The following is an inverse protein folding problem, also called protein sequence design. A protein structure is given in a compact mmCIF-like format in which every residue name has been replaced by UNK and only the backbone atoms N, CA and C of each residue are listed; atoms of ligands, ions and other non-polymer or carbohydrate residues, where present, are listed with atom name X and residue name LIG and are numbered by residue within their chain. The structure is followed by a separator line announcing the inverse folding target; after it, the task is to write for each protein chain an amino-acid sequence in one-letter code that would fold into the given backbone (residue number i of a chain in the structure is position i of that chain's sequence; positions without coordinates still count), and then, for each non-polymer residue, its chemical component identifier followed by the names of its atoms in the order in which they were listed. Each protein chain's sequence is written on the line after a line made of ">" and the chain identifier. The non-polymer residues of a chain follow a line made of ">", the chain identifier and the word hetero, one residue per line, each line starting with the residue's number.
data_IF_542943528090
#
_entry.id   IF_542943528090
#
_cell.length_a   1.000
_cell.length_b   1.000
_cell.length_c   1.000
_cell.angle_alpha   90.00
_cell.angle_beta   90.00
_cell.angle_gamma   90.00
#
_symmetry.space_group_name_H-M   'P 1'
#
loop_
_entity.id
_entity.type
_entity.pdbx_description
1 polymer ?
#
# COMPACT_ATOMS: atom_id res chain seq x y z
N UNK A 1 -29.17 -4.65 -24.23
CA UNK A 1 -29.50 -6.00 -24.35
C UNK A 1 -27.92 -5.93 -25.10
N UNK A 2 -27.10 -7.29 -24.33
CA UNK A 2 -25.65 -7.22 -24.93
C UNK A 2 -26.37 -8.19 -26.32
N UNK A 3 -25.68 -8.08 -27.35
CA UNK A 3 -26.26 -8.93 -28.55
C UNK A 3 -24.68 -9.43 -28.65
N UNK A 4 -24.73 -10.88 -29.41
CA UNK A 4 -23.53 -11.79 -29.63
C UNK A 4 -23.01 -11.24 -30.95
N UNK A 5 -21.63 -11.36 -30.67
CA UNK A 5 -20.47 -10.64 -31.38
C UNK A 5 -19.78 -9.26 -31.22
N UNK A 6 -20.98 -8.70 -30.18
CA UNK A 6 -20.87 -7.05 -29.59
C UNK A 6 -19.20 -7.33 -29.10
N UNK A 7 -18.43 -5.87 -29.28
CA UNK A 7 -17.05 -5.73 -28.67
C UNK A 7 -17.17 -4.80 -27.46
N UNK A 8 -16.59 -4.67 -26.61
CA UNK A 8 -16.90 -4.01 -25.25
C UNK A 8 -15.71 -3.88 -24.91
N UNK A 9 -14.97 -2.48 -24.57
CA UNK A 9 -14.07 -1.91 -23.67
C UNK A 9 -14.59 -2.00 -22.18
N UNK A 10 -14.34 -3.13 -21.32
CA UNK A 10 -13.97 -2.83 -19.79
C UNK A 10 -12.79 -2.99 -19.23
N UNK A 11 -12.51 -1.84 -18.92
CA UNK A 11 -11.03 -1.63 -17.80
C UNK A 11 -10.06 -1.84 -18.32
N UNK A 12 -9.86 -1.10 -19.84
CA UNK A 12 -9.02 -1.15 -21.02
C UNK A 12 -8.44 -2.14 -21.88
N UNK A 13 -9.56 -3.20 -21.32
CA UNK A 13 -9.19 -4.19 -21.99
C UNK A 13 -10.19 -4.82 -23.28
N UNK A 14 -10.39 -5.23 -24.50
CA UNK A 14 -11.07 -5.25 -25.37
C UNK A 14 -11.75 -6.30 -25.02
N UNK A 15 -13.14 -6.74 -25.04
CA UNK A 15 -13.79 -7.91 -24.96
C UNK A 15 -15.02 -8.00 -25.83
N UNK A 16 -15.12 -9.55 -26.45
CA UNK A 16 -15.97 -10.05 -27.42
C UNK A 16 -17.09 -10.51 -26.83
N UNK A 17 -18.55 -10.57 -27.14
CA UNK A 17 -19.44 -11.45 -26.41
C UNK A 17 -19.64 -12.33 -27.28
N UNK A 18 -18.60 -13.80 -27.01
CA UNK A 18 -18.54 -15.30 -27.85
C UNK A 18 -20.15 -15.68 -27.96
N UNK A 19 -21.36 -15.57 -27.13
CA UNK A 19 -22.71 -15.71 -27.44
C UNK A 19 -23.53 -15.71 -25.64
N UNK A 20 -24.60 -16.66 -25.60
CA UNK A 20 -24.95 -17.69 -24.68
C UNK A 20 -24.72 -18.80 -23.90
N UNK A 21 -23.89 -18.85 -23.30
CA UNK A 21 -24.02 -20.13 -22.30
C UNK A 21 -25.24 -21.49 -21.82
N UNK A 22 -25.52 -22.05 -21.82
CA UNK A 22 -26.17 -23.20 -21.67
C UNK A 22 -26.02 -23.19 -19.83
N UNK A 23 -26.70 -23.20 -18.84
CA UNK A 23 -26.72 -23.58 -17.37
C UNK A 23 -26.03 -24.54 -17.70
N UNK A 24 -26.09 -25.71 -18.38
CA UNK A 24 -25.57 -27.29 -18.42
C UNK A 24 -24.17 -27.18 -18.37
N UNK A 25 -23.94 -26.59 -20.05
CA UNK A 25 -22.60 -25.73 -19.85
C UNK A 25 -21.57 -25.37 -18.97
N UNK A 26 -22.24 -24.40 -18.21
CA UNK A 26 -21.30 -23.57 -17.59
C UNK A 26 -21.35 -24.45 -16.40
N UNK A 27 -22.35 -25.10 -15.64
CA UNK A 27 -21.99 -26.32 -14.39
C UNK A 27 -21.30 -27.16 -14.57
N UNK A 28 -21.10 -27.59 -16.41
CA UNK A 28 -19.99 -28.84 -16.33
C UNK A 28 -18.29 -28.27 -16.44
N UNK A 29 -18.69 -27.00 -16.35
CA UNK A 29 -17.02 -25.91 -17.14
C UNK A 29 -16.72 -26.51 -18.39
N UNK A 30 -17.23 -26.97 -19.26
CA UNK A 30 -17.09 -27.75 -20.99
C UNK A 30 -16.45 -25.82 -21.47
N UNK A 31 -17.74 -24.94 -21.32
CA UNK A 31 -17.29 -23.65 -22.19
C UNK A 31 -16.21 -23.03 -22.39
N UNK A 32 -15.57 -23.47 -20.89
CA UNK A 32 -14.20 -23.01 -20.32
C UNK A 32 -13.08 -23.51 -20.86
N UNK A 33 -12.86 -25.19 -21.73
CA UNK A 33 -12.18 -25.91 -22.55
C UNK A 33 -11.94 -25.39 -23.92
N UNK A 34 -12.55 -25.27 -24.20
CA UNK A 34 -12.55 -24.97 -26.04
C UNK A 34 -11.44 -23.67 -26.48
N UNK A 35 -10.71 -23.53 -26.38
CA UNK A 35 -9.82 -22.91 -27.47
C UNK A 35 -9.58 -23.69 -28.81
N UNK A 36 -10.48 -23.46 -29.39
CA UNK A 36 -10.53 -23.33 -31.02
C UNK A 36 -11.09 -24.40 -31.81
N UNK A 37 -11.90 -24.04 -32.62
CA UNK A 37 -12.59 -25.54 -33.40
C UNK A 37 -12.96 -24.86 -34.60
N UNK A 38 -12.35 -25.28 -35.95
CA UNK A 38 -13.48 -25.63 -36.95
C UNK A 38 -12.53 -26.87 -37.53
N UNK A 39 -13.41 -27.73 -37.96
CA UNK A 39 -13.18 -28.83 -39.11
C UNK A 39 -12.64 -30.14 -38.45
N UNK A 40 -13.22 -31.31 -38.76
CA UNK A 40 -12.65 -32.22 -38.68
C UNK A 40 -11.85 -33.52 -39.74
N UNK A 41 -10.86 -34.18 -39.37
CA UNK A 41 -10.50 -35.40 -40.21
C UNK A 41 -10.07 -36.71 -39.23
N UNK A 42 -9.73 -37.61 -39.35
CA UNK A 42 -9.21 -38.75 -38.96
C UNK A 42 -7.95 -39.24 -39.39
N UNK A 43 -6.78 -39.54 -38.42
CA UNK A 43 -6.44 -40.78 -38.67
C UNK A 43 -4.62 -41.33 -37.53
N UNK A 44 -5.09 -42.30 -37.28
CA UNK A 44 -3.78 -43.09 -36.19
C UNK A 44 -2.32 -42.49 -36.13
N UNK A 45 -1.68 -42.35 -35.23
CA UNK A 45 -0.51 -43.07 -34.65
C UNK A 45 0.10 -42.81 -33.52
N UNK A 46 0.68 -43.33 -32.87
CA UNK A 46 1.65 -43.58 -31.23
C UNK A 46 2.59 -42.88 -31.49
N UNK A 47 2.58 -41.69 -30.52
CA UNK A 47 3.88 -41.31 -29.64
C UNK A 47 3.85 -40.40 -28.74
N UNK A 48 4.70 -40.46 -27.77
CA UNK A 48 4.50 -39.55 -26.69
C UNK A 48 4.72 -38.27 -26.58
N UNK A 49 4.28 -37.13 -25.96
CA UNK A 49 4.76 -36.12 -25.20
C UNK A 49 3.97 -35.33 -24.67
N UNK A 50 4.12 -35.02 -23.50
CA UNK A 50 3.48 -33.70 -22.49
C UNK A 50 2.36 -33.74 -22.90
N UNK A 51 1.54 -34.08 -21.33
CA UNK A 51 0.19 -33.73 -20.77
C UNK A 51 0.49 -31.84 -20.67
N UNK A 52 -0.81 -31.13 -21.53
CA UNK A 52 -0.98 -29.73 -21.08
C UNK A 52 -1.98 -30.19 -19.98
N UNK A 53 -1.17 -29.32 -18.79
CA UNK A 53 -1.96 -28.97 -17.69
C UNK A 53 -3.20 -28.46 -16.99
N UNK A 54 -4.54 -28.18 -17.57
CA UNK A 54 -5.71 -27.17 -17.59
C UNK A 54 -4.77 -26.01 -16.41
N UNK A 55 -5.17 -24.63 -16.71
CA UNK A 55 -5.12 -23.53 -16.11
C UNK A 55 -6.14 -23.10 -14.88
N UNK A 56 -6.67 -23.87 -14.69
CA UNK A 56 -7.75 -23.76 -13.56
C UNK A 56 -8.14 -24.95 -12.56
N UNK A 57 -6.90 -25.09 -11.83
CA UNK A 57 -6.73 -26.18 -10.64
C UNK A 57 -5.76 -26.08 -9.94
N UNK A 58 -5.85 -24.44 -8.93
CA UNK A 58 -5.36 -24.32 -8.00
C UNK A 58 -6.35 -24.44 -6.54
N UNK A 59 -7.37 -24.98 -6.40
CA UNK A 59 -8.27 -25.43 -5.33
C UNK A 59 -6.62 -25.91 -4.63
N UNK A 60 -6.46 -25.53 -3.59
CA UNK A 60 -5.52 -26.14 -2.63
C UNK A 60 -5.83 -27.59 -2.28
N UNK A 61 -4.55 -28.20 -2.34
CA UNK A 61 -4.08 -29.59 -1.97
C UNK A 61 -2.88 -29.24 -0.63
N UNK A 62 -2.95 -29.91 0.10
CA UNK A 62 -2.15 -29.65 1.77
C UNK A 62 -0.47 -30.41 0.66
N UNK A 63 0.49 -29.35 0.94
CA UNK A 63 1.57 -30.13 1.27
C UNK A 63 2.23 -29.23 2.04
N UNK A 64 3.10 -29.57 3.02
CA UNK A 64 3.77 -29.02 3.97
C UNK A 64 3.31 -27.75 4.58
N UNK A 65 2.58 -27.60 5.02
CA UNK A 65 1.86 -27.09 5.97
C UNK A 65 2.57 -27.49 7.55
N UNK A 66 3.31 -26.43 7.84
CA UNK A 66 4.50 -26.43 8.99
C UNK A 66 4.73 -24.86 9.08
N UNK A 67 5.11 -24.29 8.21
CA UNK A 67 5.88 -22.56 8.40
C UNK A 67 5.07 -21.49 7.96
N UNK A 68 4.63 -21.56 7.23
CA UNK A 68 3.38 -20.42 6.29
C UNK A 68 1.85 -19.86 7.16
N UNK A 69 1.97 -20.99 8.22
CA UNK A 69 0.40 -20.17 8.93
C UNK A 69 0.93 -19.27 10.11
N UNK A 70 1.64 -19.39 10.55
CA UNK A 70 2.52 -18.82 11.79
C UNK A 70 2.60 -17.30 11.26
N UNK A 71 2.60 -16.87 9.87
CA UNK A 71 3.06 -15.19 9.53
C UNK A 71 1.59 -14.59 9.92
N UNK A 72 0.50 -14.99 9.70
CA UNK A 72 -0.91 -14.53 9.48
C UNK A 72 -1.43 -14.44 10.95
N UNK A 73 -0.58 -15.14 11.66
CA UNK A 73 -1.49 -15.48 13.10
C UNK A 73 -1.16 -13.64 14.08
N UNK A 74 -0.69 -12.87 13.72
CA UNK A 74 -0.98 -11.69 14.21
C UNK A 74 -0.78 -10.59 13.50
N UNK A 75 -2.23 -10.80 12.73
CA UNK A 75 -2.54 -9.49 11.99
C UNK A 75 -3.62 -8.46 12.71
N UNK A 76 -3.17 -8.11 13.73
CA UNK A 76 -3.79 -7.33 14.88
C UNK A 76 -3.54 -5.53 14.48
N UNK A 77 -4.66 -4.71 14.56
CA UNK A 77 -4.66 -3.43 14.38
C UNK A 77 -3.17 -2.95 15.88
N UNK A 78 -2.77 -2.03 15.78
CA UNK A 78 -1.20 -1.95 16.52
C UNK A 78 -1.87 -1.13 17.72
N UNK A 79 -2.45 -0.06 17.59
CA UNK A 79 -3.47 0.68 18.73
C UNK A 79 -5.26 -0.22 18.35
N UNK A 80 -5.78 -0.26 19.41
CA UNK A 80 -7.45 -0.71 19.86
C UNK A 80 -7.97 0.65 19.06
N UNK A 81 -8.99 -0.30 18.06
CA UNK A 81 -9.83 0.78 16.98
C UNK A 81 -11.29 1.65 17.81
N UNK A 82 -11.31 0.40 18.46
CA UNK A 82 -12.85 0.79 19.79
C UNK A 82 -12.57 1.33 20.84
N UNK A 83 -11.14 2.06 20.93
CA UNK A 83 -11.02 2.94 22.36
C UNK A 83 -12.02 4.51 21.68
N UNK A 84 -12.29 5.24 22.83
CA UNK A 84 -12.47 6.52 22.59
C UNK A 84 -11.91 7.44 22.38
N UNK A 85 -12.11 8.22 21.02
CA UNK A 85 -11.60 9.40 20.81
C UNK A 85 -10.28 8.50 19.99
N UNK A 86 -10.43 7.34 18.87
CA UNK A 86 -9.54 6.22 18.21
C UNK A 86 -9.44 7.35 17.02
N UNK A 87 -8.39 7.56 15.89
CA UNK A 87 -8.71 8.22 14.75
C UNK A 87 -7.92 6.88 13.88
N UNK A 88 -9.22 6.04 13.22
CA UNK A 88 -8.84 5.11 12.62
C UNK A 88 -8.82 5.11 11.09
N UNK A 89 -7.63 5.26 10.91
CA UNK A 89 -7.53 5.88 8.99
C UNK A 89 -8.87 4.44 7.93
N UNK A 90 -9.27 5.63 7.15
CA UNK A 90 -9.95 4.94 6.11
C UNK A 90 -9.34 3.48 5.38
N UNK A 91 -10.26 2.91 5.03
CA UNK A 91 -9.96 1.77 4.62
C UNK A 91 -10.11 1.39 3.01
N UNK A 92 -8.76 0.99 2.60
CA UNK A 92 -8.57 0.70 1.22
C UNK A 92 -9.98 0.03 0.42
N UNK A 93 -10.44 0.36 -0.97
CA UNK A 93 -11.38 -0.39 -1.73
C UNK A 93 -11.10 -1.58 -2.38
N UNK A 94 -11.59 -2.07 -3.16
CA UNK A 94 -11.45 -2.88 -3.49
C UNK A 94 -10.73 -3.05 -4.81
N UNK A 95 -10.56 -1.86 -5.58
CA UNK A 95 -9.97 -1.54 -6.15
C UNK A 95 -8.29 -1.45 -6.53
N UNK A 96 -8.87 -0.18 -5.00
CA UNK A 96 -6.85 -0.44 -4.65
C UNK A 96 -6.54 -1.51 -4.18
N UNK A 97 -7.12 -2.62 -3.43
CA UNK A 97 -6.49 -3.70 -2.63
C UNK A 97 -5.89 -4.51 -4.23
N UNK A 98 -6.69 -3.96 -5.49
CA UNK A 98 -6.52 -5.24 -6.77
C UNK A 98 -5.01 -4.68 -6.86
N UNK A 99 -5.06 -3.18 -6.87
CA UNK A 99 -3.62 -2.53 -7.47
C UNK A 99 -2.66 -2.71 -6.60
N UNK A 100 -2.78 -2.71 -5.42
CA UNK A 100 -1.52 -2.12 -3.81
C UNK A 100 -1.19 -3.58 -3.15
N UNK A 101 -2.35 -4.68 -3.03
CA UNK A 101 -2.15 -5.66 -2.33
C UNK A 101 -2.22 -7.18 -3.10
N UNK A 102 -1.15 -6.87 -3.81
CA UNK A 102 -0.40 -7.83 -4.74
C UNK A 102 -0.58 -9.61 -4.11
N UNK A 103 0.01 -9.28 -2.41
CA UNK A 103 0.47 -10.48 -1.99
C UNK A 103 -1.19 -10.95 -1.14
N UNK A 104 -1.85 -10.46 -1.46
CA UNK A 104 -3.44 -11.25 -0.93
C UNK A 104 -3.27 -10.86 0.65
N UNK A 105 -2.48 -9.78 1.27
CA UNK A 105 -2.32 -9.33 2.78
C UNK A 105 -3.98 -9.76 3.23
N UNK A 106 -4.29 -9.67 4.38
CA UNK A 106 -5.22 -9.45 5.30
C UNK A 106 -6.00 -8.01 5.36
N UNK A 107 -6.65 -7.70 5.57
CA UNK A 107 -6.98 -6.49 5.67
C UNK A 107 -6.73 -5.99 7.40
N UNK A 108 -5.90 -4.71 7.80
CA UNK A 108 -5.68 -4.42 9.29
C UNK A 108 -5.91 -3.23 9.32
N UNK A 109 -6.98 -2.85 10.18
CA UNK A 109 -7.06 -1.01 10.67
C UNK A 109 -5.50 -0.46 11.36
N UNK A 110 -5.85 1.00 10.22
CA UNK A 110 -4.53 1.86 10.60
C UNK A 110 -5.65 2.29 11.70
N UNK A 111 -4.54 2.66 13.10
CA UNK A 111 -5.16 3.43 13.94
C UNK A 111 -4.11 4.21 13.90
N UNK A 112 -3.94 5.91 14.42
CA UNK A 112 -2.89 6.94 14.65
C UNK A 112 -2.85 6.28 16.16
N UNK A 113 -1.55 6.84 16.54
CA UNK A 113 -1.37 6.54 18.04
C UNK A 113 -1.92 7.40 18.77
N UNK A 114 -2.52 6.96 20.02
CA UNK A 114 -3.46 7.58 21.12
C UNK A 114 -2.42 9.17 21.44
N UNK A 115 -1.45 8.64 21.84
CA UNK A 115 -0.98 10.01 22.62
C UNK A 115 -0.66 10.90 21.52
N UNK A 116 -0.34 10.88 20.77
CA UNK A 116 -0.59 11.64 19.18
C UNK A 116 -1.74 12.34 18.87
N UNK A 117 -3.16 11.51 18.76
CA UNK A 117 -4.43 11.94 18.76
C UNK A 117 -4.94 12.23 19.98
N UNK A 118 -4.35 12.68 21.42
CA UNK A 118 -4.69 13.13 22.31
C UNK A 118 -4.63 14.38 22.18
N UNK A 119 -3.52 15.10 21.55
CA UNK A 119 -2.82 16.53 21.24
C UNK A 119 -2.98 17.03 19.76
N UNK A 120 -3.61 16.36 19.06
CA UNK A 120 -4.78 16.85 17.56
C UNK A 120 -5.53 17.47 17.65
N UNK A 121 -6.12 18.72 17.76
CA UNK A 121 -7.22 19.45 16.71
C UNK A 121 -7.95 18.36 16.10
N UNK A 122 -9.43 19.12 16.19
CA UNK A 122 -10.08 18.78 15.15
C UNK A 122 -9.80 18.30 13.48
N UNK A 123 -9.50 19.60 12.96
CA UNK A 123 -9.04 19.91 11.56
C UNK A 123 -7.71 19.51 11.25
N UNK A 124 -7.23 19.28 12.60
CA UNK A 124 -6.03 18.27 11.97
C UNK A 124 -6.15 16.71 12.34
N UNK A 125 -6.79 16.56 12.81
CA UNK A 125 -7.30 14.90 12.09
C UNK A 125 -8.22 14.69 11.18
N UNK A 126 -8.79 15.79 10.45
CA UNK A 126 -9.14 15.31 9.23
C UNK A 126 -8.09 16.02 8.62
N UNK A 127 -7.14 16.99 8.20
CA UNK A 127 -5.79 16.69 7.85
C UNK A 127 -4.61 15.55 7.24
N UNK A 128 -4.54 14.84 8.51
CA UNK A 128 -4.19 13.52 8.55
C UNK A 128 -4.97 12.32 7.95
N UNK A 129 -5.91 12.64 7.88
CA UNK A 129 -6.99 11.08 7.28
C UNK A 129 -7.18 12.15 5.63
N UNK A 130 -6.87 13.10 5.44
CA UNK A 130 -6.85 13.85 3.88
C UNK A 130 -5.80 13.05 3.39
N UNK A 131 -4.75 13.49 4.21
CA UNK A 131 -2.69 13.21 3.57
C UNK A 131 -2.59 11.91 3.77
N UNK A 132 -3.35 10.83 4.39
CA UNK A 132 -3.84 9.22 4.46
C UNK A 132 -3.74 8.67 3.43
N UNK A 133 -5.11 9.49 2.89
CA UNK A 133 -5.85 9.12 1.48
C UNK A 133 -5.51 9.65 0.19
N UNK A 134 -4.79 10.90 0.28
CA UNK A 134 -3.52 11.00 -0.60
C UNK A 134 -2.57 10.20 -1.19
N UNK A 135 -1.65 9.84 -0.01
CA UNK A 135 -0.37 9.28 -0.28
C UNK A 135 -0.65 7.69 -0.22
N UNK A 136 -1.56 7.41 0.27
CA UNK A 136 -2.12 6.31 -0.17
C UNK A 136 -2.40 5.60 -1.85
N UNK A 137 -3.01 6.78 -2.15
CA UNK A 137 -3.27 6.87 -3.66
C UNK A 137 -4.70 6.37 -3.52
N UNK A 138 -5.55 6.88 -2.27
CA UNK A 138 -7.01 6.06 -2.46
C UNK A 138 -8.13 7.71 -2.82
N UNK A 139 -7.94 8.45 -2.58
CA UNK A 139 -8.12 9.89 -3.35
C UNK A 139 -8.16 9.70 -4.84
N UNK A 140 -7.43 9.93 -5.46
CA UNK A 140 -6.89 9.78 -6.67
C UNK A 140 -6.21 8.46 -7.29
N UNK A 141 -7.25 7.45 -7.70
CA UNK A 141 -5.96 6.16 -8.38
C UNK A 141 -4.83 6.24 -8.89
N UNK A 142 -3.95 5.74 -7.86
CA UNK A 142 -2.47 5.38 -8.39
C UNK A 142 -2.01 7.03 -8.45
N UNK A 143 -2.57 8.21 -7.67
CA UNK A 143 -1.44 9.22 -7.66
C UNK A 143 -1.33 8.91 -6.17
N UNK A 144 0.41 9.02 -5.69
CA UNK A 144 0.37 9.21 -4.19
C UNK A 144 0.76 10.06 -3.61
N UNK A 145 0.37 11.54 -4.22
CA UNK A 145 0.74 12.86 -3.71
C UNK A 145 -0.20 13.80 -2.98
N UNK A 146 0.56 14.71 -2.15
CA UNK A 146 -0.45 15.53 -1.74
C UNK A 146 -0.18 17.33 -1.30
N UNK A 147 -0.92 18.05 -1.32
CA UNK A 147 -0.60 19.39 -1.10
C UNK A 147 -1.30 19.84 0.31
N UNK A 148 -0.77 19.61 1.57
CA UNK A 148 -1.34 20.45 2.35
C UNK A 148 -0.50 22.29 2.78
N UNK A 149 -1.81 22.64 2.01
CA UNK A 149 -1.71 24.29 2.24
C UNK A 149 -3.02 25.07 3.37
N UNK A 150 -3.08 24.73 4.63
CA UNK A 150 -3.14 25.07 5.14
C UNK A 150 -2.57 26.30 5.97
N UNK A 151 -3.55 26.88 6.86
CA UNK A 151 -3.27 28.44 7.18
C UNK A 151 -1.77 28.43 7.73
N UNK A 152 -1.07 29.30 8.44
CA UNK A 152 0.60 28.89 9.01
C UNK A 152 -0.31 29.34 10.39
N UNK A 153 0.73 28.51 11.27
CA UNK A 153 0.27 28.24 12.94
C UNK A 153 -0.93 27.14 12.92
N UNK A 154 -1.21 26.37 11.75
CA UNK A 154 -2.54 25.45 12.27
C UNK A 154 -1.82 23.93 12.58
N UNK A 155 -0.60 23.55 12.70
CA UNK A 155 0.40 22.78 13.14
C UNK A 155 0.39 21.89 12.12
N UNK A 156 0.72 22.37 11.05
CA UNK A 156 1.15 21.37 10.05
C UNK A 156 2.20 20.39 10.39
N UNK A 157 3.16 20.49 10.63
CA UNK A 157 4.17 19.85 11.36
C UNK A 157 3.88 18.51 11.91
N UNK A 158 3.08 18.51 12.97
CA UNK A 158 2.22 17.51 14.04
C UNK A 158 1.39 16.71 13.21
N UNK A 159 1.05 17.28 12.12
CA UNK A 159 0.50 16.55 10.88
C UNK A 159 1.23 15.52 10.38
N UNK A 160 1.93 16.26 9.52
CA UNK A 160 3.26 15.38 8.67
C UNK A 160 3.80 14.86 9.83
N UNK A 161 4.47 14.76 10.87
CA UNK A 161 5.03 13.57 11.94
C UNK A 161 4.05 12.72 12.06
N UNK A 162 2.63 12.77 12.72
CA UNK A 162 1.82 11.54 13.05
C UNK A 162 1.60 10.71 11.52
N UNK A 163 1.13 11.34 10.39
CA UNK A 163 0.82 10.41 9.40
C UNK A 163 2.53 9.71 9.16
N UNK A 164 4.11 10.13 9.38
CA UNK A 164 4.89 9.56 8.87
C UNK A 164 5.03 8.43 10.01
N UNK A 165 4.77 8.79 11.22
CA UNK A 165 4.71 7.75 12.32
C UNK A 165 4.27 6.49 12.19
N UNK A 166 3.00 7.03 11.40
CA UNK A 166 1.94 6.21 11.56
C UNK A 166 2.00 5.00 10.20
N UNK A 167 3.22 5.32 9.26
CA UNK A 167 2.94 4.65 7.71
C UNK A 167 4.31 3.75 8.20
N UNK A 168 5.02 4.28 9.00
CA UNK A 168 6.54 3.74 9.37
C UNK A 168 5.92 2.84 10.71
N UNK A 169 5.20 2.64 11.49
CA UNK A 169 4.62 1.63 12.18
C UNK A 169 3.51 0.57 11.81
N UNK A 170 2.99 0.93 10.55
CA UNK A 170 1.60 -0.05 10.07
C UNK A 170 1.83 0.27 8.91
N UNK A 171 0.32 -0.35 8.43
CA UNK A 171 -0.50 -0.16 6.92
C UNK A 171 -1.41 -1.22 6.78
N UNK A 172 -2.44 -0.58 5.73
CA UNK A 172 -3.56 -1.43 5.98
C UNK A 172 -3.58 -3.18 5.07
N UNK A 173 -2.12 -3.14 4.67
CA UNK A 173 -2.10 -4.73 4.14
C UNK A 173 -1.21 -5.38 5.38
N UNK A 174 -2.00 -6.60 6.04
CA UNK A 174 -1.09 -7.21 7.01
C UNK A 174 -0.50 -6.58 8.18
N UNK A 175 -0.83 -5.16 8.48
CA UNK A 175 -0.68 -4.50 9.46
C UNK A 175 0.75 -3.94 9.53
N UNK A 176 1.56 -4.39 8.13
CA UNK A 176 2.93 -3.82 8.05
C UNK A 176 3.35 -2.22 8.00
N UNK A 177 4.32 -1.66 8.06
CA UNK A 177 5.10 -1.00 7.72
C UNK A 177 4.85 -0.22 6.20
N UNK A 178 4.04 0.68 6.23
CA UNK A 178 4.30 1.68 4.35
C UNK A 178 5.48 1.98 3.61
N UNK A 179 6.05 2.46 4.60
CA UNK A 179 7.21 2.97 4.44
C UNK A 179 8.63 2.60 5.08
N UNK A 180 9.85 2.51 4.88
CA UNK A 180 10.78 2.73 6.19
C UNK A 180 11.48 4.00 6.36
N UNK A 181 12.08 4.61 4.91
CA UNK A 181 12.65 5.87 5.55
C UNK A 181 11.83 6.74 4.87
N UNK A 182 12.21 8.19 5.52
CA UNK A 182 11.29 9.70 5.33
C UNK A 182 12.57 10.66 4.98
N UNK A 183 12.19 11.00 4.05
CA UNK A 183 13.22 12.20 3.63
C UNK A 183 12.19 14.19 3.99
N UNK A 184 12.90 14.77 4.84
CA UNK A 184 12.09 15.45 4.93
C UNK A 184 13.23 17.18 4.19
N UNK A 185 12.74 17.24 3.52
CA UNK A 185 13.88 18.64 2.65
C UNK A 185 12.59 20.35 2.87
N UNK A 186 13.81 21.11 3.83
CA UNK A 186 13.12 21.98 4.55
C UNK A 186 14.28 23.86 4.29
N UNK A 187 13.94 24.48 4.26
CA UNK A 187 14.62 25.80 4.62
C UNK A 187 15.53 25.68 5.57
N UNK A 188 17.42 25.56 5.50
CA UNK A 188 17.87 24.95 6.05
C UNK A 188 17.52 25.78 7.79
N UNK A 189 17.20 27.24 8.18
CA UNK A 189 16.59 27.92 9.70
C UNK A 189 15.52 26.75 10.41
N UNK A 190 14.94 25.99 9.70
CA UNK A 190 14.11 24.97 10.31
C UNK A 190 14.01 23.49 10.22
N UNK A 191 15.57 23.69 9.91
CA UNK A 191 16.22 21.65 10.13
C UNK A 191 15.98 21.40 11.56
N UNK A 192 16.45 22.10 12.10
CA UNK A 192 16.23 22.49 13.72
C UNK A 192 15.27 21.93 14.42
N UNK A 193 14.68 23.00 14.06
CA UNK A 193 12.88 22.92 14.70
C UNK A 193 12.47 21.56 14.27
N UNK A 194 12.41 21.02 13.06
CA UNK A 194 11.94 19.37 12.55
C UNK A 194 12.30 19.03 13.24
N UNK A 195 13.70 18.55 14.20
CA UNK A 195 14.60 18.05 14.66
C UNK A 195 13.55 17.80 16.05
N UNK A 196 13.31 18.92 16.94
CA UNK A 196 12.55 19.26 17.89
C UNK A 196 11.19 18.99 17.86
N UNK A 197 10.56 19.08 17.07
CA UNK A 197 9.29 18.97 16.74
C UNK A 197 9.14 17.34 16.95
N UNK A 198 10.23 16.78 16.32
CA UNK A 198 9.89 15.34 16.15
C UNK A 198 10.12 14.43 17.79
N UNK A 199 11.51 15.30 18.10
CA UNK A 199 12.03 15.29 19.47
C UNK A 199 10.59 15.22 20.55
N UNK A 200 10.35 16.03 20.51
CA UNK A 200 8.59 16.83 21.39
C UNK A 200 7.69 15.47 21.45
N UNK A 201 7.39 15.31 20.40
CA UNK A 201 6.20 14.53 19.34
C UNK A 201 6.15 13.28 20.01
N UNK A 202 7.50 12.57 19.55
CA UNK A 202 7.86 10.93 19.79
C UNK A 202 8.97 10.52 20.82
N UNK A 203 9.55 11.60 21.09
CA UNK A 203 10.83 11.57 21.79
C UNK A 203 11.97 10.68 20.80
N UNK A 204 13.30 10.52 21.65
CA UNK A 204 14.45 9.80 20.82
C UNK A 204 14.46 8.55 20.87
N UNK A 205 13.48 8.01 21.65
CA UNK A 205 13.59 6.21 21.92
C UNK A 205 12.43 5.47 20.50
N UNK A 206 11.40 6.67 20.16
CA UNK A 206 10.08 5.91 19.54
C UNK A 206 11.31 5.73 17.92
N UNK A 207 11.72 7.01 17.49
CA UNK A 207 11.71 7.58 16.10
C UNK A 207 13.43 7.96 16.13
N UNK A 208 14.65 7.54 15.40
CA UNK A 208 15.75 8.40 15.27
C UNK A 208 15.60 8.84 14.33
N UNK A 209 16.29 10.18 14.75
CA UNK A 209 16.65 11.05 13.16
C UNK A 209 17.76 11.69 12.84
N UNK A 210 18.03 11.56 11.85
CA UNK A 210 19.33 11.90 11.06
C UNK A 210 19.12 13.58 10.82
N UNK A 211 20.18 14.23 11.17
CA UNK A 211 20.09 16.13 10.57
C UNK A 211 21.40 16.34 9.78
N UNK A 212 21.28 16.55 8.53
CA UNK A 212 22.41 16.60 7.83
C UNK A 212 23.05 18.22 8.47
N UNK A 213 24.58 18.21 8.30
CA UNK A 213 25.06 19.41 8.64
C UNK A 213 26.71 19.08 7.60
N UNK A 214 27.56 19.91 8.31
CA UNK A 214 28.78 20.31 7.78
C UNK A 214 29.76 18.68 8.01
N UNK A 215 29.66 18.34 9.26
CA UNK A 215 30.08 17.16 9.82
C UNK A 215 29.09 15.76 9.56
N UNK A 216 28.14 15.96 9.33
CA UNK A 216 27.19 14.85 9.42
C UNK A 216 26.71 14.62 7.64
N UNK A 217 27.46 13.59 7.14
CA UNK A 217 26.85 13.82 5.71
C UNK A 217 25.52 12.70 4.99
N UNK A 218 25.40 12.64 4.36
CA UNK A 218 24.36 12.15 3.60
C UNK A 218 24.23 10.65 4.06
N UNK A 219 25.66 9.91 3.40
CA UNK A 219 25.94 9.08 3.01
C UNK A 219 26.22 8.01 4.57
N UNK A 220 26.43 8.58 5.92
CA UNK A 220 25.57 7.92 7.19
C UNK A 220 24.86 7.27 7.55
N UNK A 221 23.77 8.19 7.05
CA UNK A 221 22.36 8.15 6.99
C UNK A 221 21.66 6.65 6.25
N UNK A 222 22.78 6.59 4.67
CA UNK A 222 22.02 5.76 4.02
C UNK A 222 23.17 4.44 4.70
N UNK A 223 24.19 4.61 5.08
CA UNK A 223 25.07 3.17 5.75
C UNK A 223 24.21 2.88 7.34
N UNK A 224 23.60 3.41 7.62
CA UNK A 224 23.16 3.36 9.29
C UNK A 224 21.38 2.69 8.52
N UNK A 225 21.46 1.72 9.45
CA UNK A 225 19.77 0.95 9.74
C UNK A 225 18.92 1.63 10.88
N UNK A 226 19.78 2.41 11.73
CA UNK A 226 18.76 3.39 12.78
C UNK A 226 18.19 4.27 12.49
N UNK A 227 18.04 4.92 11.82
CA UNK A 227 17.62 6.37 10.96
C UNK A 227 16.59 5.51 10.59
N UNK A 228 15.51 6.69 10.74
CA UNK A 228 14.12 6.54 9.91
C UNK A 228 14.24 7.46 9.12
N UNK A 229 14.23 8.50 9.81
CA UNK A 229 14.17 10.27 9.06
C UNK A 229 15.26 10.86 8.96
N UNK A 230 15.26 11.34 7.73
CA UNK A 230 16.73 11.93 7.54
C UNK A 230 15.95 13.44 7.25
N UNK A 231 16.49 14.72 7.76
CA UNK A 231 16.31 16.05 7.59
C UNK A 231 17.01 16.85 6.88
N UNK A 232 17.10 17.69 5.76
CA UNK A 232 18.42 18.12 4.97
C UNK A 232 17.95 19.58 4.93
N UNK A 233 18.55 20.29 4.67
CA UNK A 233 18.00 22.19 3.89
C UNK A 233 18.37 21.64 2.30
N UNK A 234 17.56 22.63 1.74
CA UNK A 234 17.18 22.53 0.22
C UNK A 234 19.12 22.91 -0.19
N UNK A 235 19.74 23.97 0.07
CA UNK A 235 21.19 24.24 -0.42
C UNK A 235 22.03 22.90 -0.07
N UNK A 236 22.05 21.72 1.41
CA UNK A 236 22.27 20.87 1.14
C UNK A 236 22.25 19.44 0.85
N UNK A 237 20.84 19.32 -0.06
CA UNK A 237 20.51 18.60 -1.10
C UNK A 237 21.14 18.82 -1.98
N UNK A 238 20.97 19.75 -2.88
CA UNK A 238 21.42 20.00 -4.25
C UNK A 238 23.06 19.89 -4.11
N UNK A 239 24.21 20.33 -2.62
CA UNK A 239 25.28 19.94 -3.14
C UNK A 239 25.52 18.29 -2.71
N UNK A 240 24.48 17.17 -2.61
CA UNK A 240 24.70 16.19 -2.06
C UNK A 240 24.13 15.46 -3.30
N UNK A 241 23.97 16.22 -4.39
CA UNK A 241 23.01 15.02 -5.80
C UNK A 241 24.29 15.44 -7.11
N UNK A 242 25.28 16.86 -6.51
CA UNK A 242 26.05 17.56 -7.77
C UNK A 242 27.58 16.23 -6.96
#
# INVERSE_FOLDING_TARGET
>A
KIEEGQTLMICGKEIEVMGVISPDDFSSGRCFQLGGGSTAVSRSSQAARKCFSNPFKSVCKPSSKENRQNDFQNCKPRHDPYTPNSLVMPRPDKNHQWVFNKNCFPLVDVVIDPYLVYHLRPHQKEGIIFLYECVMGMRMNGRCGAILADEMGLGKTLQCISLIWTLQCQGPYGGKPVIKKTLIVTPGSLVNNWKKEFQKWLGSERIKIFTVDQDHKVEEFIKSIFYSVLIISYEMLLRSLN
#
